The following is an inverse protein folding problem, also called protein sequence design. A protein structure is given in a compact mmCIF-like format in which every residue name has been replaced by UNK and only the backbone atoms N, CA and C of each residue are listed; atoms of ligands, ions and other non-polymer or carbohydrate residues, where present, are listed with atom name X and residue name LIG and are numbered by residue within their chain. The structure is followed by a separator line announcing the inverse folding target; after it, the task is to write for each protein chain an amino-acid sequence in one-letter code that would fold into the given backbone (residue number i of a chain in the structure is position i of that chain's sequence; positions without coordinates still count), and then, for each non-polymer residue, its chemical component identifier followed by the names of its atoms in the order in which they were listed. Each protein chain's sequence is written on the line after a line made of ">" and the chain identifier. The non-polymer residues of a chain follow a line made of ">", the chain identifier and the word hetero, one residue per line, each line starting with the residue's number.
data_IF_136432463171
#
_entry.id   IF_136432463171
#
_cell.length_a   1.000
_cell.length_b   1.000
_cell.length_c   1.000
_cell.angle_alpha   90.00
_cell.angle_beta   90.00
_cell.angle_gamma   90.00
#
_symmetry.space_group_name_H-M   'P 1'
#
loop_
_entity.id
_entity.type
_entity.pdbx_description
1 polymer ?
#
# COMPACT_ATOMS: atom_id res chain seq x y z
N UNK A 1 21.13 -99.75 78.09
CA UNK A 1 22.26 -100.89 79.22
C UNK A 1 21.02 -102.02 79.38
N UNK A 2 21.45 -103.23 79.37
CA UNK A 2 20.24 -104.46 79.73
C UNK A 2 21.19 -104.86 81.60
N UNK A 3 19.97 -104.61 82.56
CA UNK A 3 20.80 -105.11 83.88
C UNK A 3 20.95 -106.75 83.78
N UNK A 4 21.61 -107.01 84.40
CA UNK A 4 22.27 -108.34 84.20
C UNK A 4 21.73 -109.31 85.31
N UNK A 5 21.33 -108.59 86.41
CA UNK A 5 20.83 -109.30 87.43
C UNK A 5 19.33 -109.38 87.94
N UNK A 6 18.53 -110.08 88.09
CA UNK A 6 17.56 -110.48 88.52
C UNK A 6 17.28 -109.75 89.33
N UNK A 7 16.11 -108.63 90.03
CA UNK A 7 15.76 -108.07 91.04
C UNK A 7 15.77 -109.02 92.10
N UNK A 8 15.79 -108.43 92.93
CA UNK A 8 15.69 -109.20 94.20
C UNK A 8 13.54 -109.13 94.09
N UNK A 9 13.43 -109.63 93.72
CA UNK A 9 11.44 -109.98 93.60
C UNK A 9 10.65 -110.04 95.18
N UNK A 10 10.36 -109.05 95.40
CA UNK A 10 9.42 -109.16 97.03
C UNK A 10 8.39 -108.42 97.14
N UNK A 11 6.89 -109.14 96.92
CA UNK A 11 6.18 -108.30 96.46
C UNK A 11 5.07 -108.77 97.99
N UNK A 12 5.40 -109.33 99.28
CA UNK A 12 4.94 -108.47 100.09
C UNK A 12 4.55 -107.44 100.49
N UNK A 13 3.61 -106.69 100.69
CA UNK A 13 3.74 -104.89 100.71
C UNK A 13 3.92 -104.67 101.80
N UNK A 14 3.63 -105.53 103.14
CA UNK A 14 4.36 -104.92 104.34
C UNK A 14 2.89 -103.95 104.91
N UNK A 15 3.91 -103.29 105.96
CA UNK A 15 3.58 -102.05 106.89
C UNK A 15 4.80 -100.99 106.77
N UNK A 16 4.70 -99.38 106.64
CA UNK A 16 5.26 -98.79 106.56
C UNK A 16 5.43 -99.04 108.09
N UNK A 17 7.15 -99.00 108.72
CA UNK A 17 7.76 -98.86 110.07
C UNK A 17 6.95 -97.10 110.54
N UNK A 18 6.45 -96.92 111.77
CA UNK A 18 7.04 -95.46 112.49
C UNK A 18 7.76 -94.68 112.42
N UNK A 19 7.90 -93.42 111.93
CA UNK A 19 8.77 -92.43 111.27
C UNK A 19 9.65 -92.62 112.43
N UNK A 20 9.91 -92.57 113.57
CA UNK A 20 11.14 -92.79 114.62
C UNK A 20 11.69 -93.76 114.62
N UNK A 21 11.21 -95.38 113.91
CA UNK A 21 12.42 -95.91 113.71
C UNK A 21 12.34 -96.04 112.19
N UNK A 22 12.15 -95.65 111.23
CA UNK A 22 12.69 -95.34 110.13
C UNK A 22 14.52 -94.12 110.32
N UNK A 23 13.85 -93.16 111.25
CA UNK A 23 15.01 -92.33 111.21
C UNK A 23 16.45 -92.98 112.20
N UNK A 24 15.82 -93.60 113.52
CA UNK A 24 16.79 -94.14 114.38
C UNK A 24 17.17 -95.24 113.70
N UNK A 25 17.17 -96.23 112.47
CA UNK A 25 16.99 -97.97 112.30
C UNK A 25 17.10 -98.92 113.30
N UNK A 26 17.52 -99.76 112.66
CA UNK A 26 17.57 -101.57 113.78
C UNK A 26 18.63 -101.28 115.01
N UNK A 27 18.20 -101.48 115.78
CA UNK A 27 18.93 -101.56 117.12
C UNK A 27 19.94 -103.13 117.63
N UNK A 28 20.55 -103.29 118.12
CA UNK A 28 20.75 -104.68 118.62
C UNK A 28 19.66 -104.75 119.42
N UNK A 29 19.11 -106.47 119.43
CA UNK A 29 18.53 -107.04 119.96
C UNK A 29 17.28 -106.62 119.49
N UNK A 30 16.64 -105.55 118.39
CA UNK A 30 15.53 -105.43 117.76
C UNK A 30 14.81 -106.16 117.18
N UNK A 31 13.96 -106.81 117.52
CA UNK A 31 13.07 -108.13 116.57
C UNK A 31 11.93 -107.65 115.88
N UNK A 32 12.54 -107.29 114.78
CA UNK A 32 11.24 -106.11 113.56
C UNK A 32 10.18 -107.41 113.10
N UNK A 33 9.16 -106.21 113.02
CA UNK A 33 7.79 -107.50 112.83
C UNK A 33 8.03 -107.51 111.12
N UNK A 34 7.88 -108.63 110.94
CA UNK A 34 8.14 -109.27 109.52
C UNK A 34 6.94 -108.07 108.49
N UNK A 35 5.77 -107.31 109.02
CA UNK A 35 5.55 -106.76 107.92
C UNK A 35 6.23 -105.63 107.77
N UNK A 36 7.01 -105.00 108.98
CA UNK A 36 8.39 -103.56 108.44
C UNK A 36 9.19 -103.96 107.12
N UNK A 37 10.17 -105.47 107.36
CA UNK A 37 10.95 -105.73 106.84
C UNK A 37 10.13 -106.04 105.08
N UNK A 38 8.57 -106.68 105.04
CA UNK A 38 8.46 -106.85 104.25
C UNK A 38 8.02 -105.50 103.29
N UNK A 39 8.03 -104.20 103.98
CA UNK A 39 7.87 -103.01 103.25
C UNK A 39 8.81 -102.43 102.83
N UNK A 40 10.30 -102.45 103.39
CA UNK A 40 11.15 -101.72 103.22
C UNK A 40 11.92 -102.55 101.81
N UNK A 41 12.08 -104.01 101.87
CA UNK A 41 12.44 -104.97 100.67
C UNK A 41 11.16 -104.85 99.81
N UNK A 42 10.09 -104.33 99.53
CA UNK A 42 9.32 -104.85 98.94
C UNK A 42 9.21 -103.03 97.63
N UNK A 43 9.60 -102.35 98.64
CA UNK A 43 10.10 -100.56 98.07
C UNK A 43 11.47 -100.52 97.50
N UNK A 44 12.04 -101.55 97.81
CA UNK A 44 13.42 -101.68 97.62
C UNK A 44 13.13 -101.91 96.12
N UNK A 45 12.17 -103.01 96.32
CA UNK A 45 12.18 -103.78 94.78
C UNK A 45 11.54 -103.55 93.79
N UNK A 46 10.52 -102.25 93.96
CA UNK A 46 9.78 -101.33 93.19
C UNK A 46 10.44 -100.15 92.61
N UNK A 47 11.49 -99.29 93.43
CA UNK A 47 12.34 -98.46 92.92
C UNK A 47 13.56 -99.02 92.05
N UNK A 48 13.69 -100.50 92.74
CA UNK A 48 14.85 -100.80 91.44
C UNK A 48 13.74 -100.97 90.43
N UNK A 49 13.22 -101.84 90.29
CA UNK A 49 12.03 -101.89 89.15
C UNK A 49 12.06 -100.97 88.50
N UNK A 50 11.88 -99.57 88.65
CA UNK A 50 11.55 -98.40 88.04
C UNK A 50 12.79 -97.54 87.57
N UNK A 51 13.76 -98.15 88.12
CA UNK A 51 14.93 -97.27 87.46
C UNK A 51 15.28 -98.67 86.90
N UNK A 52 15.16 -99.55 86.67
CA UNK A 52 15.65 -100.51 85.57
C UNK A 52 14.78 -100.54 84.03
N UNK A 53 13.33 -100.09 84.39
CA UNK A 53 12.87 -99.65 83.17
C UNK A 53 12.65 -98.43 82.36
N UNK A 54 12.89 -97.58 83.68
CA UNK A 54 13.15 -95.53 83.17
C UNK A 54 14.50 -95.73 82.77
N UNK A 55 15.67 -96.23 83.50
CA UNK A 55 17.08 -95.87 82.25
C UNK A 55 17.00 -96.72 81.03
N UNK A 56 16.77 -97.40 80.35
CA UNK A 56 16.31 -97.45 78.94
C UNK A 56 16.39 -96.21 78.34
N UNK A 57 15.61 -95.63 78.54
CA UNK A 57 14.52 -94.70 77.75
C UNK A 57 16.13 -93.31 77.54
N UNK A 58 16.72 -93.05 78.50
CA UNK A 58 17.76 -91.66 78.59
C UNK A 58 18.85 -92.72 77.42
N UNK A 59 19.16 -93.90 77.47
CA UNK A 59 20.16 -94.35 76.04
C UNK A 59 19.56 -94.23 74.98
N UNK A 60 18.26 -94.08 74.78
CA UNK A 60 17.72 -94.55 73.01
C UNK A 60 17.86 -92.86 73.20
N UNK A 61 17.29 -91.60 73.58
CA UNK A 61 17.71 -90.07 73.67
C UNK A 61 19.04 -89.91 73.42
N UNK A 62 20.10 -90.27 73.76
CA UNK A 62 20.99 -89.82 73.78
C UNK A 62 22.07 -90.80 72.58
N UNK A 63 21.10 -91.63 71.26
CA UNK A 63 21.68 -92.17 70.63
C UNK A 63 20.88 -91.28 69.38
N UNK A 64 19.55 -91.30 69.72
CA UNK A 64 18.74 -90.50 68.71
C UNK A 64 19.41 -89.15 68.37
N UNK A 65 20.02 -88.01 68.91
CA UNK A 65 20.58 -87.15 69.12
C UNK A 65 21.81 -87.11 68.21
N UNK A 66 22.57 -88.22 68.57
CA UNK A 66 24.03 -88.49 67.90
C UNK A 66 23.62 -88.72 66.33
N UNK A 67 22.81 -89.64 66.32
CA UNK A 67 22.35 -90.41 64.93
C UNK A 67 21.83 -88.78 64.10
N UNK A 68 20.96 -88.28 64.46
CA UNK A 68 20.73 -86.71 63.87
C UNK A 68 21.19 -86.27 63.87
N UNK A 69 22.70 -85.64 64.65
CA UNK A 69 23.42 -85.28 64.40
C UNK A 69 24.37 -85.52 63.30
N UNK A 70 24.68 -86.87 63.38
CA UNK A 70 25.36 -87.59 62.18
C UNK A 70 25.24 -87.41 61.17
N UNK A 71 23.92 -87.50 61.04
CA UNK A 71 22.93 -87.55 59.38
C UNK A 71 23.45 -86.35 58.61
N UNK A 72 22.82 -85.37 60.01
CA UNK A 72 22.96 -83.52 59.30
C UNK A 72 24.27 -82.97 58.76
N UNK A 73 25.75 -83.76 59.76
CA UNK A 73 26.75 -83.64 59.12
C UNK A 73 27.08 -84.60 58.16
N UNK A 74 26.69 -85.95 57.96
CA UNK A 74 27.09 -86.48 56.94
C UNK A 74 26.51 -85.68 55.48
N UNK A 75 25.31 -85.19 55.43
CA UNK A 75 24.34 -84.71 54.17
C UNK A 75 25.42 -83.50 53.67
N UNK A 76 26.05 -82.22 55.13
CA UNK A 76 27.06 -81.63 54.66
C UNK A 76 28.39 -81.76 54.49
N UNK A 77 28.97 -82.72 54.86
CA UNK A 77 30.15 -82.95 54.32
C UNK A 77 30.53 -83.02 53.28
N UNK A 78 29.66 -83.56 52.29
CA UNK A 78 30.03 -83.12 50.37
C UNK A 78 29.52 -81.97 50.16
N UNK A 79 29.60 -80.62 50.50
CA UNK A 79 28.99 -79.48 50.53
C UNK A 79 30.29 -78.65 50.72
N UNK A 80 31.01 -78.96 49.23
CA UNK A 80 32.44 -78.12 49.81
C UNK A 80 31.55 -76.44 49.66
N UNK A 81 31.55 -75.55 50.97
CA UNK A 81 31.29 -74.08 50.64
C UNK A 81 32.31 -73.22 49.92
N UNK A 82 33.23 -73.80 49.56
CA UNK A 82 34.54 -73.16 48.70
C UNK A 82 34.48 -72.71 47.39
N UNK A 83 33.18 -74.45 46.92
CA UNK A 83 32.80 -74.74 45.69
C UNK A 83 31.85 -73.86 44.94
N UNK A 84 30.89 -73.54 46.03
CA UNK A 84 29.99 -72.78 46.11
C UNK A 84 30.25 -71.22 45.46
N UNK A 85 30.40 -71.10 44.19
CA UNK A 85 30.86 -69.61 43.73
C UNK A 85 29.47 -69.42 42.11
N UNK A 86 29.66 -67.63 42.00
CA UNK A 86 28.48 -67.75 41.16
C UNK A 86 28.36 -68.30 40.03
N UNK A 87 29.41 -69.23 39.49
CA UNK A 87 29.69 -69.80 37.95
C UNK A 87 29.57 -71.07 38.36
N UNK A 88 29.45 -71.57 39.79
CA UNK A 88 28.50 -72.87 40.38
C UNK A 88 27.13 -72.82 40.04
N UNK A 89 26.03 -71.95 40.53
CA UNK A 89 25.15 -71.77 40.74
C UNK A 89 24.01 -70.95 39.40
N UNK A 90 24.90 -70.38 38.48
CA UNK A 90 24.47 -69.85 37.37
C UNK A 90 24.21 -68.36 37.67
N UNK A 91 24.75 -68.16 38.14
CA UNK A 91 24.79 -66.55 38.57
C UNK A 91 25.47 -65.55 38.38
N UNK A 92 25.15 -64.22 37.89
CA UNK A 92 26.11 -63.28 37.55
C UNK A 92 27.37 -63.18 38.63
N UNK A 93 28.44 -63.04 38.18
CA UNK A 93 29.48 -62.57 39.06
C UNK A 93 29.59 -60.95 39.43
N UNK A 94 29.67 -60.39 40.39
CA UNK A 94 29.52 -59.06 40.73
C UNK A 94 30.72 -58.09 39.86
N UNK A 95 31.71 -58.97 39.73
CA UNK A 95 32.86 -58.23 38.51
C UNK A 95 31.88 -58.05 37.07
N UNK A 96 31.28 -59.09 36.10
CA UNK A 96 30.20 -58.88 34.88
C UNK A 96 28.82 -58.31 35.19
N UNK A 97 28.42 -58.26 36.26
CA UNK A 97 27.66 -57.03 36.62
C UNK A 97 28.20 -55.48 36.31
N UNK A 98 29.14 -55.50 37.19
CA UNK A 98 30.00 -54.08 37.29
C UNK A 98 30.64 -53.56 36.00
N UNK A 99 31.35 -54.35 35.11
CA UNK A 99 31.51 -54.36 33.78
C UNK A 99 30.46 -53.77 32.75
N UNK A 100 29.30 -54.45 33.04
CA UNK A 100 28.33 -54.42 32.35
C UNK A 100 27.53 -53.47 32.17
N UNK A 101 27.45 -52.57 33.73
CA UNK A 101 26.91 -51.06 34.70
C UNK A 101 27.99 -50.27 33.77
N UNK A 102 28.80 -50.40 33.92
CA UNK A 102 30.21 -49.60 33.36
C UNK A 102 29.90 -49.30 32.33
N UNK A 103 29.58 -50.02 30.95
CA UNK A 103 29.65 -50.44 29.48
C UNK A 103 28.54 -49.17 29.24
N UNK A 104 29.14 -48.07 28.47
CA UNK A 104 28.26 -47.07 27.81
C UNK A 104 27.61 -47.34 26.35
N UNK A 105 28.11 -48.51 25.90
CA UNK A 105 27.97 -49.38 24.28
C UNK A 105 26.95 -50.11 24.10
N UNK A 106 27.22 -51.29 24.84
CA UNK A 106 26.95 -52.25 24.73
C UNK A 106 25.55 -52.72 24.88
N UNK A 107 24.59 -51.38 24.99
CA UNK A 107 22.74 -51.41 24.88
C UNK A 107 22.64 -51.25 23.40
N UNK A 108 23.39 -50.73 22.52
CA UNK A 108 23.02 -50.93 21.26
C UNK A 108 24.09 -51.00 20.34
N UNK A 109 24.05 -52.08 19.30
CA UNK A 109 25.04 -52.42 17.81
C UNK A 109 25.36 -50.89 17.84
N UNK A 110 26.87 -51.23 17.14
CA UNK A 110 27.19 -49.69 16.87
C UNK A 110 26.73 -49.62 15.40
N UNK A 111 26.10 -50.33 14.34
CA UNK A 111 25.28 -50.27 13.32
C UNK A 111 23.57 -49.23 13.49
N UNK A 112 23.16 -49.57 14.82
CA UNK A 112 21.97 -48.97 15.56
C UNK A 112 23.13 -47.36 16.13
N UNK A 113 23.85 -47.21 16.31
CA UNK A 113 24.53 -46.48 16.99
C UNK A 113 24.74 -45.03 15.74
N UNK A 114 25.57 -45.86 14.57
CA UNK A 114 25.69 -45.14 13.64
C UNK A 114 24.43 -44.60 12.68
N UNK A 115 23.56 -45.67 12.68
CA UNK A 115 22.42 -45.37 12.25
C UNK A 115 21.75 -44.04 12.78
N UNK A 116 21.60 -43.89 14.05
CA UNK A 116 20.71 -42.69 15.01
C UNK A 116 21.51 -41.59 14.90
N UNK A 117 22.89 -41.74 14.62
CA UNK A 117 23.60 -40.35 14.95
C UNK A 117 23.80 -40.06 13.65
N UNK A 118 23.47 -40.70 12.23
CA UNK A 118 23.38 -40.36 10.88
C UNK A 118 21.57 -39.65 10.44
N UNK A 119 20.62 -40.26 11.21
CA UNK A 119 19.45 -39.17 11.38
C UNK A 119 19.35 -37.40 10.74
N UNK A 120 19.81 -37.10 11.72
CA UNK A 120 20.02 -35.58 11.59
C UNK A 120 21.44 -35.17 12.41
N UNK A 121 22.54 -34.42 11.56
CA UNK A 121 23.51 -33.99 11.81
C UNK A 121 23.21 -32.51 12.11
N UNK A 122 24.09 -31.54 12.76
CA UNK A 122 24.15 -30.34 12.74
C UNK A 122 24.34 -29.57 11.28
N UNK A 123 25.58 -30.83 10.64
CA UNK A 123 25.27 -30.37 8.90
C UNK A 123 24.44 -30.65 8.62
N UNK A 124 24.11 -31.56 8.44
CA UNK A 124 22.21 -31.51 8.07
C UNK A 124 21.27 -30.85 7.88
N UNK A 125 21.30 -30.50 9.57
CA UNK A 125 20.15 -29.58 9.61
C UNK A 125 20.60 -27.97 9.44
N UNK A 126 21.67 -27.96 9.04
CA UNK A 126 22.30 -26.73 8.83
C UNK A 126 22.01 -26.37 6.96
N UNK A 127 22.22 -27.56 6.41
CA UNK A 127 21.58 -27.86 4.91
C UNK A 127 20.28 -27.68 4.42
N UNK A 128 19.09 -28.21 5.36
CA UNK A 128 17.63 -27.82 5.59
C UNK A 128 17.34 -26.35 5.54
N UNK A 129 18.10 -25.87 6.63
CA UNK A 129 17.80 -24.42 7.01
C UNK A 129 18.47 -23.48 5.83
N UNK A 130 19.39 -23.68 5.12
CA UNK A 130 20.30 -23.21 3.96
C UNK A 130 19.09 -23.33 3.02
N UNK A 131 18.88 -24.45 2.80
CA UNK A 131 17.65 -24.49 1.27
C UNK A 131 16.30 -23.97 2.09
N UNK A 132 15.71 -23.84 3.20
CA UNK A 132 14.57 -23.45 3.35
C UNK A 132 14.84 -21.81 3.34
N UNK A 133 15.83 -21.59 3.43
CA UNK A 133 15.70 -19.71 3.30
C UNK A 133 15.82 -19.42 2.08
N UNK A 134 16.44 -20.32 1.08
CA UNK A 134 16.91 -20.16 -0.64
C UNK A 134 15.41 -20.62 -1.02
N UNK A 135 14.77 -20.97 -0.68
CA UNK A 135 13.23 -21.61 -1.09
C UNK A 135 12.04 -20.16 -0.52
N UNK A 136 12.10 -20.01 0.50
CA UNK A 136 11.86 -18.39 0.82
C UNK A 136 11.88 -17.41 -0.09
N UNK A 137 13.33 -16.91 -0.17
CA UNK A 137 13.99 -16.20 -1.05
C UNK A 137 13.41 -16.25 -2.51
N UNK A 138 13.31 -17.54 -3.01
CA UNK A 138 12.98 -17.92 -4.49
C UNK A 138 11.17 -17.66 -4.49
N UNK A 139 10.88 -18.22 -3.59
CA UNK A 139 9.46 -17.61 -3.49
C UNK A 139 8.82 -16.21 -3.63
N UNK A 140 9.63 -15.42 -2.84
CA UNK A 140 9.16 -13.99 -2.50
C UNK A 140 9.55 -13.21 -4.20
N UNK A 141 10.63 -13.67 -4.79
CA UNK A 141 11.49 -13.29 -5.67
C UNK A 141 10.74 -13.60 -6.94
N UNK A 142 10.26 -14.77 -6.88
CA UNK A 142 9.35 -14.99 -8.22
C UNK A 142 8.14 -14.12 -8.17
N UNK A 143 7.27 -13.58 -6.94
CA UNK A 143 5.83 -13.44 -7.14
C UNK A 143 6.46 -11.60 -8.09
N UNK A 144 4.62 -11.59 -9.09
CA UNK A 144 4.84 -10.61 -9.54
C UNK A 144 4.32 -9.59 -9.29
N UNK A 145 4.42 -8.59 -7.95
CA UNK A 145 4.57 -7.81 -7.42
C UNK A 145 5.08 -6.37 -7.85
N UNK A 146 4.43 -5.62 -7.63
CA UNK A 146 5.27 -3.97 -8.10
C UNK A 146 6.64 -4.26 -6.87
N UNK A 147 7.72 -3.94 -7.87
CA UNK A 147 8.88 -4.05 -7.35
C UNK A 147 9.89 -2.68 -7.42
N UNK A 148 9.00 -1.79 -8.08
CA UNK A 148 9.52 -0.47 -7.70
C UNK A 148 8.64 0.50 -7.01
N UNK A 149 9.45 1.22 -6.11
CA UNK A 149 8.44 1.58 -4.90
C UNK A 149 7.78 2.97 -5.63
N UNK A 150 6.83 2.88 -5.99
CA UNK A 150 5.61 4.07 -5.98
C UNK A 150 5.28 5.15 -4.92
N UNK A 151 5.77 4.91 -4.24
CA UNK A 151 5.16 5.67 -2.66
C UNK A 151 6.18 5.34 -1.85
N UNK A 152 5.68 6.26 -0.57
CA UNK A 152 6.43 6.34 1.00
C UNK A 152 5.19 4.69 1.80
N UNK A 153 6.59 4.16 2.37
CA UNK A 153 5.96 2.92 3.16
C UNK A 153 4.79 3.02 3.86
N UNK A 154 4.66 4.89 4.33
CA UNK A 154 3.69 5.17 5.00
C UNK A 154 2.30 5.73 4.26
N UNK A 155 2.06 5.38 2.60
CA UNK A 155 1.32 5.53 2.06
C UNK A 155 1.39 7.47 2.05
N UNK A 156 2.32 7.72 1.85
CA UNK A 156 2.87 9.03 1.41
C UNK A 156 3.09 9.41 0.35
N UNK A 157 3.40 10.30 -0.38
CA UNK A 157 4.01 10.23 -2.18
C UNK A 157 5.28 10.41 -1.61
N UNK A 158 6.47 10.29 -2.16
CA UNK A 158 8.18 10.29 -2.05
C UNK A 158 8.33 11.34 -2.33
N UNK A 159 9.01 12.04 -0.98
CA UNK A 159 9.65 13.20 -1.34
C UNK A 159 10.56 13.56 -1.94
N UNK A 160 10.74 14.40 -3.23
CA UNK A 160 11.54 14.59 -3.78
C UNK A 160 12.06 16.28 -3.73
N UNK A 161 12.02 16.55 -2.77
CA UNK A 161 12.85 18.12 -2.50
C UNK A 161 13.89 18.57 -2.96
N UNK A 162 14.38 19.49 -3.35
CA UNK A 162 15.95 19.96 -3.99
C UNK A 162 16.30 18.64 -5.09
N UNK A 163 15.42 18.35 -6.14
CA UNK A 163 15.71 17.48 -6.79
C UNK A 163 15.29 17.94 -8.41
N UNK A 164 16.10 17.38 -9.17
CA UNK A 164 15.51 18.11 -10.81
C UNK A 164 14.58 16.90 -11.12
N UNK A 165 13.55 17.70 -11.68
CA UNK A 165 12.24 16.73 -12.12
C UNK A 165 12.37 16.58 -13.34
N UNK A 166 13.58 17.00 -13.88
CA UNK A 166 13.81 16.27 -15.52
C UNK A 166 14.55 14.51 -15.36
N UNK A 167 14.70 14.77 -13.50
CA UNK A 167 15.77 12.91 -13.49
C UNK A 167 14.27 12.18 -12.56
N UNK A 168 13.61 12.77 -12.64
CA UNK A 168 12.38 11.61 -12.18
C UNK A 168 11.55 11.21 -12.93
N UNK A 169 12.08 10.36 -13.50
CA UNK A 169 11.59 9.32 -14.77
C UNK A 169 11.43 7.99 -14.62
N UNK A 170 11.06 7.59 -13.39
CA UNK A 170 10.39 6.41 -12.84
C UNK A 170 8.61 6.76 -12.51
N UNK A 171 7.87 5.37 -12.71
CA UNK A 171 6.22 5.88 -12.19
C UNK A 171 6.51 5.70 -10.82
N UNK A 172 5.57 6.78 -10.52
CA UNK A 172 5.39 7.01 -8.84
C UNK A 172 4.87 8.37 -8.70
N UNK A 173 4.15 8.54 -7.27
CA UNK A 173 3.79 10.06 -6.94
C UNK A 173 4.80 9.99 -5.97
N UNK A 174 5.28 11.82 -6.49
CA UNK A 174 5.78 12.30 -5.39
C UNK A 174 5.28 13.74 -5.00
N UNK A 175 6.04 14.37 -3.86
CA UNK A 175 5.96 15.76 -2.94
C UNK A 175 7.54 15.93 -3.01
N UNK A 176 7.19 17.68 -3.39
CA UNK A 176 8.14 18.18 -2.63
C UNK A 176 8.53 19.64 -3.08
N UNK A 177 9.35 19.91 -2.63
CA UNK A 177 9.59 21.64 -3.25
C UNK A 177 11.05 22.08 -3.40
N UNK A 178 11.23 23.07 -3.84
CA UNK A 178 12.75 23.55 -4.86
C UNK A 178 13.43 22.53 -5.70
N UNK A 179 11.84 22.01 -6.39
CA UNK A 179 12.40 21.15 -7.37
C UNK A 179 12.31 21.93 -8.75
N UNK A 180 13.82 21.09 -9.62
CA UNK A 180 14.23 21.76 -10.57
C UNK A 180 13.65 21.36 -11.85
N UNK A 181 13.80 22.31 -12.89
CA UNK A 181 12.57 22.90 -13.79
C UNK A 181 11.20 22.05 -13.79
N UNK A 182 10.10 22.29 -12.47
CA UNK A 182 9.38 22.38 -12.22
C UNK A 182 8.32 23.60 -12.76
N UNK A 183 7.14 23.94 -13.57
CA UNK A 183 6.88 24.80 -13.09
C UNK A 183 6.57 25.26 -12.00
N UNK A 184 6.14 26.89 -12.36
CA UNK A 184 6.08 27.66 -11.35
C UNK A 184 5.07 27.61 -10.28
N UNK A 185 5.47 27.35 -8.81
CA UNK A 185 4.61 26.71 -7.82
C UNK A 185 4.35 27.84 -6.97
N UNK A 186 2.79 27.62 -6.20
CA UNK A 186 2.86 28.13 -4.91
C UNK A 186 3.58 28.01 -3.55
N UNK A 187 4.08 28.48 -2.87
CA UNK A 187 5.28 28.49 -2.18
C UNK A 187 6.11 27.22 -2.17
N UNK A 188 6.63 26.96 -3.56
CA UNK A 188 7.40 25.90 -3.79
C UNK A 188 6.79 24.66 -4.20
N UNK A 189 5.66 24.38 -3.12
CA UNK A 189 5.20 22.67 -2.98
C UNK A 189 4.66 22.67 -3.66
N UNK A 190 4.78 21.25 -4.20
CA UNK A 190 3.53 20.17 -5.19
C UNK A 190 3.63 19.04 -4.88
N UNK A 191 2.89 18.28 -5.50
CA UNK A 191 2.64 16.69 -6.24
C UNK A 191 3.32 16.83 -7.30
N UNK A 192 3.83 15.46 -7.81
CA UNK A 192 4.25 15.17 -9.15
C UNK A 192 3.50 13.55 -9.31
N UNK A 193 2.79 13.72 -9.99
CA UNK A 193 2.68 12.53 -10.62
C UNK A 193 3.57 12.03 -11.64
N UNK A 194 4.15 11.10 -12.00
CA UNK A 194 4.67 10.15 -13.14
C UNK A 194 4.44 8.84 -13.41
N UNK A 195 4.19 9.07 -14.86
CA UNK A 195 3.95 8.02 -15.24
C UNK A 195 4.68 8.01 -16.82
N UNK A 196 5.43 6.46 -16.35
CA UNK A 196 6.31 6.19 -17.62
C UNK A 196 6.05 5.02 -18.16
N UNK A 197 6.68 5.22 -19.80
CA UNK A 197 6.37 4.08 -20.74
C UNK A 197 7.77 2.94 -20.59
N UNK A 198 9.05 4.32 -20.32
CA UNK A 198 10.02 3.78 -20.67
C UNK A 198 10.80 4.47 -20.16
N UNK A 199 11.66 4.35 -18.84
CA UNK A 199 11.99 5.66 -18.12
C UNK A 199 13.68 5.88 -18.76
N UNK A 200 13.51 7.67 -18.69
CA UNK A 200 14.33 8.07 -19.26
C UNK A 200 14.27 8.07 -21.36
N UNK A 201 13.22 8.02 -21.70
CA UNK A 201 12.64 8.35 -22.89
C UNK A 201 11.21 8.79 -23.44
N UNK A 202 10.23 7.81 -22.32
CA UNK A 202 8.89 8.36 -22.68
C UNK A 202 7.75 8.37 -21.27
N UNK A 203 7.91 9.53 -20.85
CA UNK A 203 7.63 9.31 -19.60
C UNK A 203 6.42 11.24 -19.34
N UNK A 204 5.58 10.63 -19.05
CA UNK A 204 4.28 12.19 -18.63
C UNK A 204 4.25 11.98 -17.04
N UNK A 205 4.72 13.47 -16.69
CA UNK A 205 4.59 14.55 -15.65
C UNK A 205 3.65 15.27 -15.67
N UNK A 206 2.82 15.47 -14.65
CA UNK A 206 2.14 16.26 -14.09
C UNK A 206 2.20 16.58 -13.10
N UNK A 207 2.30 17.94 -12.58
CA UNK A 207 2.48 18.81 -11.51
C UNK A 207 1.46 19.55 -10.42
N UNK A 208 0.89 19.22 -9.80
CA UNK A 208 -0.42 19.67 -9.10
C UNK A 208 0.09 20.48 -7.81
N UNK A 209 0.22 21.62 -8.12
CA UNK A 209 0.33 22.91 -7.01
C UNK A 209 -0.06 22.42 -5.61
N UNK A 210 0.58 22.16 -4.42
CA UNK A 210 -0.05 21.87 -3.54
C UNK A 210 -1.13 23.10 -2.67
N UNK A 211 -0.92 24.44 -3.02
CA UNK A 211 -1.44 25.53 -2.70
C UNK A 211 -2.21 26.24 -4.07
N UNK A 212 -2.21 25.97 -4.89
CA UNK A 212 -3.19 26.11 -6.10
C UNK A 212 -4.05 25.46 -6.90
N UNK A 213 -5.38 25.42 -7.00
CA UNK A 213 -6.61 24.43 -8.28
C UNK A 213 -5.48 24.75 -9.34
N UNK A 214 -4.95 23.95 -9.84
CA UNK A 214 -3.98 24.31 -11.01
C UNK A 214 -2.81 22.64 -11.23
N UNK A 215 -2.86 22.47 -12.12
CA UNK A 215 -2.25 21.35 -12.57
C UNK A 215 -1.68 21.51 -13.98
N UNK A 216 -0.13 21.42 -14.30
CA UNK A 216 0.73 21.33 -15.21
C UNK A 216 0.76 20.46 -15.85
N UNK A 217 1.51 19.64 -17.39
CA UNK A 217 1.78 18.85 -17.44
C UNK A 217 2.63 19.06 -18.57
N UNK A 218 3.70 17.94 -18.67
CA UNK A 218 4.73 17.80 -19.93
C UNK A 218 5.09 16.51 -19.87
N UNK A 219 5.85 16.06 -21.03
CA UNK A 219 6.09 14.61 -21.88
C UNK A 219 7.36 14.79 -21.69
N UNK A 220 8.09 13.60 -21.38
CA UNK A 220 9.94 13.14 -22.13
C UNK A 220 9.49 12.67 -23.43
N UNK A 221 10.14 12.95 -24.47
CA UNK A 221 9.68 12.24 -25.68
C UNK A 221 11.45 12.43 -26.22
N UNK A 222 11.46 11.72 -27.50
CA UNK A 222 12.58 11.38 -27.88
C UNK A 222 13.90 12.62 -28.15
N UNK A 223 13.10 13.32 -28.40
CA UNK A 223 14.18 14.94 -28.39
C UNK A 223 14.04 15.43 -27.40
N UNK A 224 13.68 15.36 -26.01
CA UNK A 224 13.54 15.76 -24.88
C UNK A 224 12.39 15.92 -23.99
N UNK A 225 12.66 16.86 -23.07
CA UNK A 225 11.19 17.58 -22.27
C UNK A 225 10.16 18.56 -23.55
N UNK A 226 9.09 18.12 -23.22
CA UNK A 226 7.94 19.32 -23.88
C UNK A 226 8.07 20.92 -22.85
N UNK A 227 7.68 21.72 -23.40
CA UNK A 227 7.46 23.05 -22.44
C UNK A 227 6.17 22.63 -21.55
N UNK A 228 6.22 23.11 -19.97
CA UNK A 228 4.90 22.89 -19.17
C UNK A 228 3.85 23.53 -19.84
N UNK A 229 2.69 22.71 -19.81
CA UNK A 229 1.21 23.49 -20.09
C UNK A 229 0.28 23.47 -19.41
N UNK A 230 0.24 24.30 -18.44
CA UNK A 230 -1.52 23.87 -17.69
C UNK A 230 -2.94 23.31 -18.67
N UNK A 231 -3.29 22.39 -17.59
CA UNK A 231 -4.49 21.64 -18.33
C UNK A 231 -5.82 22.23 -18.77
N UNK A 232 -5.90 22.66 -19.77
CA UNK A 232 -7.16 23.26 -21.20
C UNK A 232 -8.17 23.79 -20.40
N UNK A 233 -8.67 24.45 -19.39
CA UNK A 233 -9.51 25.38 -18.95
C UNK A 233 -9.58 26.98 -19.63
N UNK A 234 -8.13 27.18 -19.09
CA UNK A 234 -7.90 28.75 -19.65
C UNK A 234 -7.45 29.07 -20.85
N UNK A 235 -7.30 27.90 -21.58
CA UNK A 235 -6.84 27.67 -23.11
C UNK A 235 -8.04 28.23 -23.80
N UNK A 236 -9.34 27.37 -23.11
CA UNK A 236 -10.38 27.42 -23.98
C UNK A 236 -10.41 28.91 -23.84
N UNK A 237 -10.26 29.83 -22.41
CA UNK A 237 -11.00 31.14 -22.00
C UNK A 237 -9.68 32.36 -22.76
N UNK A 238 -8.73 31.62 -22.57
CA UNK A 238 -8.17 32.87 -23.92
C UNK A 238 -8.28 33.00 -25.51
N UNK A 239 -8.53 31.75 -25.74
CA UNK A 239 -9.07 31.53 -27.34
C UNK A 239 -10.59 32.30 -27.67
N UNK A 240 -11.27 32.34 -26.39
CA UNK A 240 -12.56 32.73 -26.19
C UNK A 240 -12.69 34.50 -26.47
N UNK A 241 -11.34 34.96 -25.27
CA UNK A 241 -11.31 36.39 -25.04
C UNK A 241 -10.81 37.08 -26.53
N UNK A 242 -9.82 36.11 -27.37
CA UNK A 242 -9.23 36.61 -28.56
C UNK A 242 -9.87 36.93 -29.56
N UNK A 243 -10.89 36.18 -29.76
CA UNK A 243 -12.26 36.10 -30.76
C UNK A 243 -13.52 37.26 -30.49
N UNK A 244 -13.81 37.33 -28.92
CA UNK A 244 -14.79 38.21 -29.23
C UNK A 244 -14.12 40.03 -28.96
N UNK A 245 -12.71 40.06 -28.62
CA UNK A 245 -11.81 41.26 -29.10
C UNK A 245 -11.96 41.92 -30.57
N UNK A 246 -11.78 40.61 -31.03
CA UNK A 246 -11.29 40.74 -32.69
C UNK A 246 -13.01 40.89 -33.32
N UNK A 247 -14.00 41.01 -32.52
CA UNK A 247 -15.14 41.00 -33.40
C UNK A 247 -15.69 42.46 -32.70
N UNK A 248 -15.59 43.02 -31.55
CA UNK A 248 -15.69 44.19 -31.22
C UNK A 248 -14.87 45.15 -31.81
N UNK A 249 -13.34 45.36 -32.48
CA UNK A 249 -12.63 45.84 -32.96
C UNK A 249 -13.21 45.98 -34.30
N UNK A 250 -14.29 45.41 -34.52
CA UNK A 250 -15.23 45.55 -35.60
C UNK A 250 -15.93 46.39 -35.69
N UNK A 251 -16.58 46.98 -34.60
CA UNK A 251 -17.79 47.69 -34.51
C UNK A 251 -19.21 46.89 -33.66
N UNK A 252 -18.57 45.26 -33.51
CA UNK A 252 -19.82 44.67 -33.19
C UNK A 252 -19.46 44.10 -31.94
N UNK A 253 -20.69 44.39 -30.76
CA UNK A 253 -20.36 44.66 -29.14
C UNK A 253 -20.42 42.88 -29.17
N UNK A 254 -19.07 42.55 -28.53
CA UNK A 254 -18.71 40.94 -28.33
C UNK A 254 -17.90 40.59 -27.16
N UNK A 255 -18.23 39.58 -26.20
CA UNK A 255 -17.02 39.10 -25.40
C UNK A 255 -16.95 38.08 -24.97
N UNK A 256 -16.31 37.36 -24.09
CA UNK A 256 -15.79 36.35 -23.41
C UNK A 256 -17.43 35.20 -22.65
N UNK A 257 -17.80 36.00 -22.45
CA UNK A 257 -19.66 35.41 -21.96
C UNK A 257 -20.12 35.17 -23.08
N UNK A 258 -19.98 35.60 -24.16
CA UNK A 258 -21.16 35.01 -25.27
C UNK A 258 -20.81 33.79 -25.48
N UNK A 259 -21.62 32.98 -25.85
CA UNK A 259 -21.58 31.18 -26.23
C UNK A 259 -20.65 31.11 -27.30
N UNK A 260 -20.41 30.17 -28.09
CA UNK A 260 -19.91 30.14 -29.18
C UNK A 260 -20.82 30.57 -29.99
N UNK A 261 -21.84 30.15 -29.96
CA UNK A 261 -23.26 30.44 -31.17
C UNK A 261 -23.24 31.80 -30.95
N UNK A 262 -23.35 32.26 -29.85
CA UNK A 262 -23.55 33.93 -30.18
C UNK A 262 -22.42 34.62 -30.40
N UNK A 263 -20.80 34.52 -30.44
CA UNK A 263 -20.07 34.69 -30.90
C UNK A 263 -19.88 34.92 -32.75
N UNK A 264 -20.68 33.36 -32.82
CA UNK A 264 -20.52 33.10 -34.40
C UNK A 264 -22.05 34.05 -35.05
N UNK A 265 -23.39 34.19 -34.15
CA UNK A 265 -24.05 35.27 -34.98
C UNK A 265 -23.55 36.45 -35.11
N UNK A 266 -22.56 37.07 -33.63
CA UNK A 266 -22.40 38.48 -34.20
C UNK A 266 -21.03 38.77 -35.24
N UNK A 267 -20.39 37.17 -35.78
CA UNK A 267 -19.37 37.95 -36.63
C UNK A 267 -20.56 37.88 -38.04
N UNK A 268 -21.23 37.17 -37.75
CA UNK A 268 -22.23 37.60 -39.19
C UNK A 268 -23.19 39.05 -39.55
N UNK A 269 -23.22 39.63 -37.89
CA UNK A 269 -23.40 41.01 -37.92
C UNK A 269 -22.15 41.72 -38.59
N UNK A 270 -21.31 41.39 -38.66
CA UNK A 270 -19.83 42.53 -39.39
C UNK A 270 -20.27 42.98 -40.21
N UNK A 271 -20.28 44.38 -40.43
CA UNK A 271 -20.46 45.12 -41.52
C UNK A 271 -19.01 45.23 -42.44
N UNK A 272 -19.14 44.38 -43.32
CA UNK A 272 -18.16 43.87 -44.86
C UNK A 272 -18.16 45.02 -46.14
N UNK A 273 -19.70 45.58 -45.60
CA UNK A 273 -19.88 46.67 -46.94
C UNK A 273 -19.12 48.00 -46.61
N UNK A 274 -19.38 48.79 -47.81
CA UNK A 274 -19.21 50.36 -48.05
C UNK A 274 -19.66 51.10 -47.24
N UNK A 275 -19.06 51.99 -46.54
CA UNK A 275 -19.78 52.98 -45.26
C UNK A 275 -20.36 53.88 -46.02
N UNK A 276 -21.65 54.29 -45.48
CA UNK A 276 -22.48 55.74 -46.66
C UNK A 276 -23.00 56.64 -45.35
N UNK A 277 -22.81 57.82 -45.56
CA UNK A 277 -24.23 59.33 -44.84
C UNK A 277 -24.65 59.75 -45.62
N UNK A 278 -25.34 60.33 -45.32
CA UNK A 278 -26.09 61.22 -46.44
C UNK A 278 -27.18 62.00 -45.67
N UNK A 279 -27.61 63.19 -46.18
CA UNK A 279 -28.65 64.29 -45.59
C UNK A 279 -29.19 65.13 -46.40
N UNK A 280 -30.33 65.11 -46.39
CA UNK A 280 -31.55 66.49 -47.51
C UNK A 280 -30.92 67.65 -47.08
N UNK A 281 -30.52 68.78 -47.52
CA UNK A 281 -30.41 69.85 -47.33
C UNK A 281 -30.13 71.11 -48.73
N UNK A 282 -30.83 72.21 -48.23
CA UNK A 282 -31.46 73.03 -49.37
C UNK A 282 -30.37 73.81 -49.13
N UNK A 283 -29.62 74.03 -50.17
CA UNK A 283 -28.32 74.68 -50.18
C UNK A 283 -28.58 75.50 -52.07
N UNK A 284 -28.45 76.65 -51.89
CA UNK A 284 -28.82 77.59 -53.63
C UNK A 284 -26.96 77.60 -53.72
N UNK A 285 -26.48 77.33 -55.17
CA UNK A 285 -25.16 78.06 -55.51
C UNK A 285 -25.77 78.73 -56.59
N UNK A 286 -25.68 79.95 -56.17
CA UNK A 286 -26.17 81.42 -56.93
C UNK A 286 -23.99 82.11 -57.38
N UNK A 287 -23.57 82.40 -56.21
CA UNK A 287 -22.43 82.36 -56.59
C UNK A 287 -20.53 81.37 -56.51
N UNK A 288 -19.97 81.86 -56.40
CA UNK A 288 -18.80 81.24 -56.09
C UNK A 288 -18.61 81.04 -54.47
N UNK A 289 -18.27 79.76 -54.43
CA UNK A 289 -18.19 79.35 -52.50
C UNK A 289 -18.28 78.20 -52.39
N UNK A 290 -18.30 77.82 -51.00
CA UNK A 290 -17.75 76.38 -50.42
C UNK A 290 -18.90 75.89 -49.56
N UNK A 291 -19.42 75.16 -49.35
CA UNK A 291 -20.04 74.18 -48.28
C UNK A 291 -19.00 73.24 -47.75
N UNK A 292 -19.38 72.98 -46.17
CA UNK A 292 -18.36 71.84 -45.75
C UNK A 292 -19.24 70.76 -44.82
N UNK A 293 -19.41 69.62 -44.91
CA UNK A 293 -20.16 68.52 -44.07
C UNK A 293 -18.84 67.60 -43.34
N UNK A 294 -19.27 68.32 -42.17
CA UNK A 294 -18.53 67.36 -40.86
C UNK A 294 -18.99 66.32 -40.02
N UNK A 295 -18.44 65.71 -39.21
CA UNK A 295 -19.03 65.28 -38.16
C UNK A 295 -19.65 63.96 -38.74
N UNK A 296 -18.99 63.20 -39.93
CA UNK A 296 -18.94 61.93 -40.64
C UNK A 296 -18.24 61.01 -39.92
N UNK A 297 -18.69 59.51 -39.28
CA UNK A 297 -17.93 58.62 -39.02
C UNK A 297 -16.84 57.76 -39.34
N UNK A 298 -16.23 58.35 -40.74
CA UNK A 298 -15.98 57.82 -41.37
C UNK A 298 -15.42 59.09 -42.70
N UNK A 299 -13.88 58.46 -43.16
CA UNK A 299 -13.66 59.42 -44.17
C UNK A 299 -14.25 59.47 -45.76
N UNK A 300 -14.71 59.74 -46.35
CA UNK A 300 -15.33 59.54 -47.97
C UNK A 300 -14.33 59.64 -48.57
N UNK A 301 -14.76 58.65 -50.08
CA UNK A 301 -13.85 58.75 -51.02
C UNK A 301 -14.63 59.11 -51.98
N UNK A 302 -16.15 59.02 -51.68
CA UNK A 302 -17.02 59.41 -53.06
C UNK A 302 -18.05 60.02 -52.57
N UNK A 303 -18.10 61.08 -52.91
CA UNK A 303 -19.84 62.06 -52.49
C UNK A 303 -20.58 62.43 -53.71
N UNK A 304 -21.81 62.22 -53.93
CA UNK A 304 -22.81 62.31 -54.81
C UNK A 304 -23.83 63.65 -54.39
N UNK A 305 -23.98 64.80 -55.02
CA UNK A 305 -24.80 65.82 -55.04
C UNK A 305 -25.90 65.40 -55.77
N UNK A 306 -27.39 65.49 -55.02
CA UNK A 306 -28.49 65.60 -55.80
C UNK A 306 -28.70 67.12 -56.22
N UNK A 307 -29.09 67.55 -57.32
CA UNK A 307 -28.86 69.08 -57.64
C UNK A 307 -29.59 69.15 -58.56
N UNK A 308 -31.04 69.84 -58.37
CA UNK A 308 -31.63 70.62 -59.10
C UNK A 308 -31.86 72.28 -59.53
N UNK A 309 -31.41 72.02 -60.87
CA UNK A 309 -30.99 73.58 -61.92
C UNK A 309 -32.65 74.35 -61.66
N UNK A 310 -32.56 75.75 -61.37
CA UNK A 310 -33.84 76.64 -61.50
C UNK A 310 -33.06 77.83 -61.75
N UNK A 311 -33.89 77.91 -63.28
CA UNK A 311 -33.77 79.41 -63.71
C UNK A 311 -35.19 80.25 -63.58
N UNK A 312 -34.62 81.29 -63.08
CA UNK A 312 -35.54 82.32 -62.54
C UNK A 312 -35.84 83.40 -63.34
N UNK A 313 -36.15 83.78 -64.64
CA UNK A 313 -36.15 85.15 -65.06
C UNK A 313 -35.23 85.85 -66.24
N UNK A 314 -35.90 86.18 -66.81
CA UNK A 314 -35.02 87.05 -67.98
C UNK A 314 -35.60 88.28 -67.54
N UNK A 315 -34.59 89.43 -67.61
CA UNK A 315 -35.07 91.17 -67.35
C UNK A 315 -35.84 91.62 -68.09
N UNK A 316 -36.36 91.30 -68.54
CA UNK A 316 -37.75 91.32 -69.21
C UNK A 316 -39.33 91.26 -69.19
N UNK A 317 -39.15 90.33 -68.07
CA UNK A 317 -40.19 89.87 -67.51
C UNK A 317 -40.91 88.74 -68.33
N UNK A 318 -40.49 87.93 -69.49
CA UNK A 318 -40.92 87.50 -70.28
C UNK A 318 -40.79 86.08 -70.61
N UNK A 319 -40.26 85.25 -69.07
CA UNK A 319 -39.80 84.05 -69.28
C UNK A 319 -40.42 82.66 -68.44
N UNK A 320 -40.58 81.39 -69.51
CA UNK A 320 -40.65 80.52 -68.73
C UNK A 320 -39.57 79.80 -68.28
N UNK A 321 -39.93 79.19 -67.06
CA UNK A 321 -39.41 78.47 -65.82
C UNK A 321 -38.95 77.38 -65.98
N UNK A 322 -37.29 77.45 -66.42
CA UNK A 322 -37.49 75.46 -66.66
C UNK A 322 -36.88 74.99 -65.44
N UNK A 323 -37.26 74.16 -65.28
CA UNK A 323 -36.28 73.11 -64.03
C UNK A 323 -36.03 71.66 -64.03
N UNK A 324 -34.38 71.37 -64.23
CA UNK A 324 -34.43 70.04 -64.43
C UNK A 324 -34.58 69.38 -62.63
N UNK A 325 -34.73 68.14 -62.62
CA UNK A 325 -35.13 67.34 -60.89
C UNK A 325 -34.10 66.66 -61.35
N UNK A 326 -33.54 65.94 -59.86
CA UNK A 326 -32.86 64.92 -59.57
C UNK A 326 -31.86 64.28 -60.17
N UNK A 327 -31.10 65.61 -61.04
CA UNK A 327 -29.72 65.38 -61.36
C UNK A 327 -28.48 65.19 -60.45
N UNK A 328 -28.12 64.08 -60.46
CA UNK A 328 -26.70 63.39 -59.48
C UNK A 328 -25.44 63.76 -59.94
N UNK A 329 -24.47 64.40 -59.04
CA UNK A 329 -23.10 65.01 -59.54
C UNK A 329 -22.32 64.11 -58.98
N UNK A 330 -21.47 62.85 -59.62
CA UNK A 330 -20.33 61.68 -58.50
C UNK A 330 -19.14 62.56 -58.35
N UNK A 331 -18.38 62.84 -57.71
CA UNK A 331 -17.38 63.59 -57.21
C UNK A 331 -16.81 62.63 -56.67
N UNK A 332 -15.54 62.17 -57.19
CA UNK A 332 -14.38 61.49 -56.25
C UNK A 332 -13.32 62.41 -56.35
N UNK A 333 -12.10 61.94 -57.07
CA UNK A 333 -11.42 62.92 -57.21
C UNK A 333 -11.37 63.97 -58.46
N UNK A 334 -10.97 65.10 -57.56
CA UNK A 334 -10.70 66.25 -58.74
C UNK A 334 -12.46 67.15 -58.91
N UNK A 335 -12.80 67.83 -59.95
CA UNK A 335 -13.66 68.51 -60.02
C UNK A 335 -14.60 67.92 -61.44
N UNK A 336 -15.56 67.89 -61.04
CA UNK A 336 -16.51 68.03 -62.36
C UNK A 336 -17.10 69.01 -62.75
N UNK A 337 -17.86 69.11 -64.06
CA UNK A 337 -17.87 70.29 -64.64
C UNK A 337 -19.63 69.78 -65.23
N UNK A 338 -20.31 70.90 -65.36
CA UNK A 338 -21.57 70.90 -65.99
C UNK A 338 -21.97 72.26 -66.41
N UNK A 339 -22.78 72.41 -67.51
CA UNK A 339 -23.41 73.08 -68.18
C UNK A 339 -24.97 72.25 -69.54
N UNK A 340 -25.36 73.69 -68.70
CA UNK A 340 -26.63 73.60 -69.56
C UNK A 340 -27.85 74.82 -68.90
N UNK A 341 -28.64 74.99 -69.54
CA UNK A 341 -29.91 75.91 -69.64
C UNK A 341 -29.13 77.40 -69.76
N UNK A 342 -27.52 77.54 -70.21
CA UNK A 342 -27.16 79.04 -69.60
C UNK A 342 -26.27 79.12 -68.66
N UNK A 343 -26.30 77.95 -68.16
CA UNK A 343 -25.69 77.93 -66.77
C UNK A 343 -24.41 76.57 -66.45
N UNK A 344 -22.71 77.38 -66.26
CA UNK A 344 -22.16 76.52 -65.74
C UNK A 344 -21.48 76.33 -64.89
N UNK A 345 -21.71 75.16 -64.00
CA UNK A 345 -21.57 74.84 -62.60
C UNK A 345 -19.64 73.79 -62.81
N UNK A 346 -18.67 74.36 -62.08
CA UNK A 346 -17.73 73.66 -61.70
C UNK A 346 -17.96 73.06 -60.03
N UNK A 347 -17.63 71.58 -59.70
CA UNK A 347 -17.66 71.49 -58.70
C UNK A 347 -16.31 70.42 -58.32
N UNK A 348 -15.76 71.10 -56.99
CA UNK A 348 -14.88 70.13 -56.90
C UNK A 348 -15.35 69.71 -54.98
N UNK A 349 -14.55 67.99 -54.90
CA UNK A 349 -14.39 67.90 -53.28
C UNK A 349 -12.95 68.11 -52.38
N UNK A 350 -13.15 68.39 -51.96
CA UNK A 350 -12.03 67.89 -50.95
C UNK A 350 -12.49 66.41 -49.45
N UNK A 351 -11.26 65.74 -49.75
CA UNK A 351 -11.82 64.42 -48.12
C UNK A 351 -11.45 65.34 -47.15
N UNK A 352 -12.11 64.88 -46.30
CA UNK A 352 -11.35 65.30 -44.95
C UNK A 352 -11.39 63.98 -44.31
N UNK A 353 -10.74 63.73 -43.34
CA UNK A 353 -10.81 62.54 -42.14
C UNK A 353 -12.59 62.07 -41.50
N UNK A 354 -13.34 63.28 -41.43
CA UNK A 354 -14.38 63.14 -40.62
C UNK A 354 -15.70 64.04 -41.32
N UNK A 355 -15.22 64.31 -42.55
CA UNK A 355 -15.88 65.20 -43.79
C UNK A 355 -15.45 65.30 -45.00
N UNK A 356 -16.01 66.43 -45.87
CA UNK A 356 -15.73 67.03 -47.01
C UNK A 356 -16.40 68.10 -47.35
N UNK A 357 -15.25 69.27 -48.09
CA UNK A 357 -15.38 70.18 -48.16
C UNK A 357 -15.95 70.29 -50.13
N UNK A 358 -17.04 71.03 -50.23
CA UNK A 358 -17.36 71.32 -51.91
C UNK A 358 -17.22 72.52 -52.09
N UNK A 359 -16.29 72.59 -53.06
CA UNK A 359 -15.86 74.24 -53.50
C UNK A 359 -16.47 74.09 -55.07
N UNK A 360 -17.17 75.72 -55.52
CA UNK A 360 -18.25 75.26 -56.91
C UNK A 360 -17.74 76.65 -57.25
N UNK A 361 -18.24 76.57 -58.59
CA UNK A 361 -18.19 78.19 -59.16
C UNK A 361 -19.12 78.18 -60.10
N UNK A 362 -19.73 78.93 -60.15
CA UNK A 362 -20.84 79.13 -61.01
C UNK A 362 -20.89 80.43 -61.79
N UNK A 363 -20.99 80.41 -63.25
CA UNK A 363 -20.54 81.30 -64.01
C UNK A 363 -22.07 81.02 -65.17
N UNK A 364 -22.55 82.30 -65.44
CA UNK A 364 -23.76 82.48 -66.00
C UNK A 364 -23.31 82.64 -67.42
N UNK A 365 -23.55 82.52 -69.01
CA UNK A 365 -23.35 82.18 -69.89
C UNK A 365 -24.05 83.07 -71.25
N UNK A 366 -24.40 84.28 -70.43
CA UNK A 366 -25.05 85.35 -71.11
C UNK A 366 -25.33 86.73 -70.12
N UNK A 367 -25.39 87.63 -70.53
CA UNK A 367 -25.71 89.00 -69.91
C UNK A 367 -27.47 88.95 -69.39
N UNK A 368 -27.99 87.89 -69.75
CA UNK A 368 -29.28 88.24 -69.53
C UNK A 368 -30.11 86.96 -69.16
N UNK A 369 -29.37 86.04 -67.98
CA UNK A 369 -29.09 84.65 -67.23
C UNK A 369 -28.96 84.87 -65.57
N UNK A 370 -30.23 84.73 -64.95
CA UNK A 370 -30.08 84.60 -63.60
C UNK A 370 -30.39 83.34 -63.42
N UNK A 371 -29.98 82.16 -62.69
CA UNK A 371 -29.89 80.87 -62.29
C UNK A 371 -29.36 80.51 -61.46
N UNK A 372 -29.97 79.71 -60.21
CA UNK A 372 -29.47 79.37 -59.24
C UNK A 372 -29.52 77.45 -59.54
N UNK A 373 -28.48 76.59 -59.48
CA UNK A 373 -28.28 75.09 -58.86
C UNK A 373 -28.38 75.10 -57.48
N UNK A 374 -29.80 74.05 -57.35
CA UNK A 374 -29.72 73.97 -55.53
C UNK A 374 -29.36 72.67 -55.56
N UNK A 375 -28.48 72.92 -54.50
CA UNK A 375 -27.98 71.05 -54.11
C UNK A 375 -29.27 70.69 -52.69
N UNK A 376 -29.68 69.79 -53.27
CA UNK A 376 -30.94 69.18 -52.22
C UNK A 376 -31.05 67.78 -51.23
N UNK A 377 -29.56 67.24 -51.88
CA UNK A 377 -29.22 66.43 -50.71
C UNK A 377 -27.44 66.18 -51.59
N UNK A 378 -27.17 65.31 -50.02
CA UNK A 378 -25.64 64.95 -50.81
C UNK A 378 -25.48 63.59 -49.42
N UNK A 379 -24.79 62.68 -50.49
CA UNK A 379 -24.44 61.15 -50.17
C UNK A 379 -22.65 61.10 -49.84
N UNK A 380 -22.75 60.25 -48.77
CA UNK A 380 -20.91 60.46 -49.02
C UNK A 380 -20.59 58.62 -48.35
N UNK A 381 -19.42 58.28 -49.13
CA UNK A 381 -19.22 56.72 -49.43
C UNK A 381 -17.93 56.38 -49.23
N UNK A 382 -17.42 55.80 -48.20
CA UNK A 382 -16.25 55.24 -48.04
C UNK A 382 -15.76 53.74 -48.17
#
# INVERSE_FOLDING_TARGET
>A
MAFEKELPEWKGKGVKPPQSKLDEGWKVQDKPPAAWLNWQMNKTYEALKEVQEKAAEKSEVASAIEDTKKYSDQKVAGIDLTKITPDSIGATKKIDFDIHAADKTKHITADERNAWNAKETPGGAQAKANQAETNAKNYIDSKAWQKHKVASDDGTAIDISNRDLNSIVHTGFYKGTNMGNAPALVHGWGYVEVITHAPGSWVLQKVYDLHADRFYMRRLQDNGWTAWTQDLFQSGVDAKNRIAGAISAKGVPASASDTFEQLASKIQTIETGRKYASSSFYRSLTYDGTFEVNSLSFKPSEVILLLNLVVVEYSDGSGIAGRTQNMAMVLGWGSAQYEDMGIKLSVGVEFLNNGFVVNHKVHSIGEFYRGAVQVTRWEAIS
#
